data_IF_847660116702
#
_entry.id   IF_847660116702
#
_cell.length_a   1.000
_cell.length_b   1.000
_cell.length_c   1.000
_cell.angle_alpha   90.00
_cell.angle_beta   90.00
_cell.angle_gamma   90.00
#
_symmetry.space_group_name_H-M   'P 1'
#
loop_
_entity.id
_entity.type
_entity.pdbx_description
1 polymer ?
#
# COMPACT_ATOMS: atom_id res chain seq x y z
N UNK A 1 -45.44 -31.63 -11.64
CA UNK A 1 -44.38 -31.72 -12.68
C UNK A 1 -43.18 -31.07 -11.42
N UNK A 2 -42.15 -31.98 -10.72
CA UNK A 2 -41.40 -31.71 -9.91
C UNK A 2 -40.37 -31.44 -10.90
N UNK A 3 -40.17 -29.72 -10.37
CA UNK A 3 -38.68 -28.97 -10.75
C UNK A 3 -37.72 -29.83 -9.70
N UNK A 4 -36.82 -30.86 -10.63
CA UNK A 4 -35.43 -31.45 -9.67
C UNK A 4 -34.34 -30.39 -9.71
N UNK A 5 -34.43 -29.98 -8.82
CA UNK A 5 -32.88 -28.95 -8.75
C UNK A 5 -32.07 -30.12 -8.40
N UNK A 6 -31.82 -31.17 -8.98
CA UNK A 6 -30.13 -32.01 -8.43
C UNK A 6 -29.24 -31.02 -9.08
N UNK A 7 -28.67 -29.85 -7.91
CA UNK A 7 -27.38 -29.22 -8.34
C UNK A 7 -26.20 -30.51 -8.69
N UNK A 8 -25.82 -30.28 -10.26
CA UNK A 8 -25.10 -31.49 -10.77
C UNK A 8 -23.74 -31.40 -9.68
N UNK A 9 -23.64 -32.52 -8.76
CA UNK A 9 -21.75 -32.12 -7.71
C UNK A 9 -20.65 -31.82 -9.39
N UNK A 10 -20.54 -30.61 -8.49
CA UNK A 10 -19.59 -30.18 -9.36
C UNK A 10 -17.55 -30.92 -9.45
N UNK A 11 -17.80 -31.68 -10.61
CA UNK A 11 -16.53 -32.52 -10.23
C UNK A 11 -15.48 -31.96 -9.87
N UNK A 12 -14.48 -32.03 -8.58
CA UNK A 12 -13.19 -31.84 -8.55
C UNK A 12 -12.39 -31.89 -9.22
N UNK A 13 -11.56 -30.69 -9.78
CA UNK A 13 -11.14 -30.50 -10.72
C UNK A 13 -9.02 -31.22 -10.13
N UNK A 14 -8.81 -31.96 -11.20
CA UNK A 14 -7.44 -33.00 -9.99
C UNK A 14 -6.37 -32.26 -11.07
N UNK A 15 -4.75 -32.66 -11.27
CA UNK A 15 -3.77 -32.64 -11.80
C UNK A 15 -3.64 -33.15 -13.49
N UNK A 16 -4.73 -34.51 -13.71
CA UNK A 16 -5.24 -34.97 -14.65
C UNK A 16 -5.72 -34.59 -15.68
N UNK A 17 -6.66 -33.10 -15.08
CA UNK A 17 -7.54 -32.53 -15.90
C UNK A 17 -6.70 -31.29 -16.72
N UNK A 18 -5.78 -31.00 -15.90
CA UNK A 18 -4.70 -30.05 -16.81
C UNK A 18 -4.62 -30.04 -18.19
N UNK A 19 -4.41 -29.33 -19.08
CA UNK A 19 -4.20 -29.19 -20.22
C UNK A 19 -2.96 -28.85 -20.91
N UNK A 20 -2.17 -29.11 -22.03
CA UNK A 20 -0.92 -28.53 -22.31
C UNK A 20 -0.70 -27.86 -22.44
N UNK A 21 -1.81 -27.14 -23.16
CA UNK A 21 -1.86 -25.22 -23.19
C UNK A 21 -1.24 -24.82 -21.90
N UNK A 22 -2.64 -25.03 -20.67
CA UNK A 22 -2.47 -24.31 -19.65
C UNK A 22 -0.84 -24.65 -19.06
N UNK A 23 -0.45 -25.31 -18.99
CA UNK A 23 0.48 -26.00 -18.59
C UNK A 23 2.18 -25.53 -19.03
N UNK A 24 1.96 -25.20 -20.47
CA UNK A 24 2.78 -24.17 -20.95
C UNK A 24 2.72 -22.98 -20.85
N UNK A 25 1.48 -22.23 -20.81
CA UNK A 25 1.52 -20.74 -20.03
C UNK A 25 1.87 -20.58 -18.63
N UNK A 26 2.08 -21.81 -17.80
CA UNK A 26 2.54 -21.52 -16.42
C UNK A 26 3.61 -22.47 -15.63
N UNK A 27 4.74 -22.47 -16.54
CA UNK A 27 5.66 -23.76 -16.41
C UNK A 27 6.52 -22.78 -16.02
N UNK A 28 6.95 -21.47 -16.46
CA UNK A 28 7.85 -20.54 -15.78
C UNK A 28 7.34 -20.15 -13.74
N UNK A 29 6.30 -19.96 -13.87
CA UNK A 29 5.82 -19.39 -12.57
C UNK A 29 5.80 -21.03 -11.19
N UNK A 30 6.39 -20.38 -10.27
CA UNK A 30 6.57 -21.35 -9.28
C UNK A 30 6.00 -20.38 -8.04
N UNK A 31 5.39 -21.50 -7.34
CA UNK A 31 5.08 -20.67 -5.30
C UNK A 31 5.92 -20.57 -5.04
N UNK A 32 6.08 -19.55 -3.89
CA UNK A 32 7.32 -18.72 -3.13
C UNK A 32 7.16 -20.04 -1.72
N UNK A 33 8.55 -20.41 -1.35
CA UNK A 33 8.43 -21.10 0.10
C UNK A 33 8.33 -20.30 1.17
N UNK A 34 7.29 -20.50 1.72
CA UNK A 34 7.40 -19.37 3.40
C UNK A 34 7.57 -20.31 4.21
N UNK A 35 8.03 -20.09 5.39
CA UNK A 35 8.69 -20.83 6.53
C UNK A 35 7.61 -21.72 7.19
N UNK A 36 6.25 -20.87 7.51
CA UNK A 36 5.28 -20.71 8.29
C UNK A 36 3.91 -21.39 7.75
N UNK A 37 3.67 -21.19 6.14
CA UNK A 37 2.80 -21.36 5.62
C UNK A 37 3.27 -23.01 4.22
N UNK A 38 4.45 -22.46 3.91
CA UNK A 38 4.81 -23.45 2.74
C UNK A 38 4.73 -23.07 1.60
N UNK A 39 4.41 -23.87 0.26
CA UNK A 39 4.39 -23.22 -0.47
C UNK A 39 3.31 -22.17 -0.60
N UNK A 40 3.41 -20.87 -1.39
CA UNK A 40 2.20 -19.36 -1.59
C UNK A 40 2.29 -18.95 -3.18
N UNK A 41 1.53 -18.18 -3.78
CA UNK A 41 1.29 -17.79 -4.34
C UNK A 41 1.05 -16.16 -4.21
N UNK A 42 1.48 -15.41 -4.83
CA UNK A 42 0.91 -13.78 -4.52
C UNK A 42 -0.13 -13.18 -5.38
N UNK A 43 -0.90 -12.41 -4.74
CA UNK A 43 -2.40 -11.73 -5.04
C UNK A 43 -1.81 -11.45 -6.91
N UNK A 44 -0.50 -10.45 -6.64
CA UNK A 44 -0.33 -10.06 -8.24
C UNK A 44 0.29 -11.15 -9.19
N UNK A 45 0.68 -12.31 -9.18
CA UNK A 45 1.08 -13.22 -9.79
C UNK A 45 -0.36 -14.01 -9.91
N UNK A 46 -1.37 -14.19 -9.63
CA UNK A 46 -2.70 -14.73 -9.65
C UNK A 46 -3.20 -13.80 -10.41
N UNK A 47 -2.90 -12.31 -10.29
CA UNK A 47 -3.91 -11.38 -11.32
C UNK A 47 -3.37 -11.47 -12.37
N UNK A 48 -1.80 -11.75 -12.39
CA UNK A 48 -1.30 -12.18 -13.91
C UNK A 48 -1.69 -13.62 -14.40
N UNK A 49 -1.87 -14.49 -13.99
CA UNK A 49 -2.29 -15.69 -14.26
C UNK A 49 -3.11 -15.55 -15.20
N UNK A 50 -4.21 -15.02 -14.00
CA UNK A 50 -5.75 -14.97 -14.07
C UNK A 50 -6.48 -13.32 -13.56
N UNK A 51 -6.23 -12.43 -15.23
CA UNK A 51 -6.93 -11.38 -14.62
C UNK A 51 -8.27 -10.90 -14.48
N UNK A 52 -8.82 -12.05 -15.26
CA UNK A 52 -10.77 -11.88 -14.76
C UNK A 52 -11.22 -12.78 -13.53
N UNK A 53 -9.91 -12.82 -12.70
CA UNK A 53 -10.13 -13.67 -11.06
C UNK A 53 -9.81 -11.85 -10.00
N UNK A 54 -9.66 -11.08 -11.01
CA UNK A 54 -9.18 -9.54 -9.96
C UNK A 54 -9.76 -9.03 -9.73
N UNK A 55 -11.03 -8.87 -9.57
CA UNK A 55 -12.28 -7.99 -9.14
C UNK A 55 -12.21 -8.84 -7.71
N UNK A 56 -12.41 -10.49 -7.91
CA UNK A 56 -12.49 -11.38 -6.53
C UNK A 56 -11.83 -11.51 -5.47
N UNK A 57 -10.23 -10.69 -5.63
CA UNK A 57 -9.50 -10.88 -4.29
C UNK A 57 -9.67 -9.75 -3.41
N UNK A 58 -10.38 -8.51 -3.76
CA UNK A 58 -11.28 -7.69 -3.28
C UNK A 58 -11.85 -8.09 -2.01
N UNK A 59 -10.99 -7.05 -0.70
CA UNK A 59 -12.28 -7.89 0.56
C UNK A 59 -11.96 -9.53 0.76
N UNK A 60 -10.92 -10.52 0.40
CA UNK A 60 -11.36 -11.53 0.20
C UNK A 60 -10.48 -12.41 1.97
N UNK A 61 -10.19 -11.65 2.63
CA UNK A 61 -9.20 -11.71 3.66
C UNK A 61 -10.14 -11.74 4.61
N UNK A 62 -11.39 -11.25 5.25
CA UNK A 62 -12.46 -11.42 5.93
C UNK A 62 -13.31 -12.69 5.93
N UNK A 63 -13.11 -13.74 4.29
CA UNK A 63 -13.76 -14.79 4.53
C UNK A 63 -12.97 -16.30 4.69
N UNK A 64 -11.57 -16.09 3.88
CA UNK A 64 -10.51 -17.06 4.36
C UNK A 64 -9.72 -17.67 5.60
N UNK A 65 -9.59 -18.26 6.26
CA UNK A 65 -9.28 -18.44 7.56
C UNK A 65 -7.52 -17.92 7.35
N UNK A 66 -7.04 -17.29 8.64
CA UNK A 66 -5.85 -16.81 8.09
C UNK A 66 -4.87 -17.95 7.77
N UNK A 67 -4.54 -19.12 8.30
CA UNK A 67 -3.87 -20.13 8.21
C UNK A 67 -3.62 -20.05 6.48
N UNK A 68 -4.50 -19.84 5.49
CA UNK A 68 -4.76 -19.94 4.03
C UNK A 68 -4.21 -18.59 3.58
N UNK A 69 -4.68 -17.54 4.21
CA UNK A 69 -3.46 -16.17 3.95
C UNK A 69 -2.39 -16.17 4.80
N UNK A 70 -1.19 -15.40 3.93
CA UNK A 70 0.30 -14.87 4.23
C UNK A 70 0.19 -13.36 4.00
N UNK A 71 0.32 -12.24 4.89
CA UNK A 71 0.54 -10.73 5.16
C UNK A 71 1.79 -10.81 5.16
N UNK A 72 2.76 -10.43 3.77
CA UNK A 72 3.89 -10.03 4.37
C UNK A 72 4.52 -8.57 4.36
N UNK A 73 5.54 -8.42 5.21
CA UNK A 73 5.77 -6.92 4.97
C UNK A 73 6.77 -6.81 3.60
N UNK A 74 7.28 -5.20 3.17
CA UNK A 74 7.80 -4.94 2.49
C UNK A 74 9.25 -5.43 2.71
N UNK A 75 9.52 -5.71 3.96
CA UNK A 75 11.15 -6.76 3.81
C UNK A 75 11.03 -7.98 3.44
N UNK A 76 9.79 -8.51 3.88
CA UNK A 76 9.85 -9.94 3.64
C UNK A 76 9.56 -10.19 2.28
N UNK A 77 8.46 -9.39 1.35
CA UNK A 77 8.50 -9.50 -0.01
C UNK A 77 9.15 -9.83 -0.36
N UNK A 78 10.69 -8.35 -0.01
CA UNK A 78 11.43 -8.12 -0.81
C UNK A 78 12.76 -9.27 -0.77
N UNK A 79 12.89 -9.88 0.36
CA UNK A 79 13.20 -10.99 1.03
C UNK A 79 13.32 -12.78 0.16
N UNK A 80 12.05 -12.27 -0.24
CA UNK A 80 11.04 -13.68 -1.16
C UNK A 80 11.13 -13.50 -2.76
N UNK A 81 11.96 -12.39 -2.86
CA UNK A 81 12.07 -11.91 -4.52
C UNK A 81 10.17 -11.67 -5.00
N UNK A 82 9.62 -11.38 -4.60
CA UNK A 82 8.21 -11.22 -5.17
C UNK A 82 8.39 -9.58 -5.06
N UNK A 83 7.83 -9.27 -6.21
CA UNK A 83 7.99 -8.12 -7.30
C UNK A 83 6.66 -7.33 -6.42
N UNK A 84 6.79 -6.40 -5.56
CA UNK A 84 5.48 -5.32 -5.18
C UNK A 84 5.09 -5.02 -6.50
N UNK A 85 3.66 -4.94 -6.82
CA UNK A 85 3.27 -3.92 -7.37
C UNK A 85 2.04 -3.58 -6.64
N UNK A 86 1.75 -2.41 -6.20
CA UNK A 86 0.72 -1.99 -5.53
C UNK A 86 1.40 -0.74 -4.17
N UNK A 87 -0.06 -0.44 -3.17
CA UNK A 87 0.77 0.56 -2.43
C UNK A 87 1.25 -0.46 -1.10
N UNK A 88 2.70 0.00 -0.92
CA UNK A 88 3.70 -0.76 -0.36
C UNK A 88 3.23 -0.92 1.25
N UNK A 89 2.64 0.14 1.40
CA UNK A 89 1.90 0.41 3.05
C UNK A 89 1.38 -1.05 4.05
N UNK A 90 0.79 -1.56 2.86
CA UNK A 90 -0.90 -2.82 2.36
C UNK A 90 0.12 -3.96 3.07
N UNK A 91 1.32 -4.05 2.83
CA UNK A 91 1.49 -5.49 2.60
C UNK A 91 1.63 -6.18 1.29
N UNK A 92 1.98 -7.73 0.80
CA UNK A 92 1.41 -8.40 -0.34
C UNK A 92 1.09 -9.28 0.94
N UNK A 93 -0.30 -9.90 0.17
CA UNK A 93 -0.75 -11.02 0.61
C UNK A 93 -0.26 -12.19 -0.40
N UNK A 94 -0.33 -13.48 0.49
CA UNK A 94 0.22 -14.45 -0.51
C UNK A 94 -0.98 -15.44 -0.15
N UNK A 95 -1.17 -16.42 -1.10
CA UNK A 95 -2.62 -17.72 -0.73
C UNK A 95 -1.40 -19.46 -0.90
N UNK A 96 -2.21 -20.13 0.42
CA UNK A 96 -1.63 -21.37 0.42
C UNK A 96 -2.51 -21.73 -1.29
N UNK A 97 -2.09 -23.11 -1.50
CA UNK A 97 -2.31 -23.85 -2.43
C UNK A 97 -4.60 -23.94 -2.01
N UNK A 98 -5.43 -24.12 -0.63
CA UNK A 98 -6.45 -24.11 -0.33
C UNK A 98 -7.44 -22.75 -0.21
N UNK A 99 -6.41 -21.91 0.04
CA UNK A 99 -6.62 -20.64 0.26
C UNK A 99 -7.00 -19.92 -1.22
N UNK A 100 -6.09 -20.64 -2.31
CA UNK A 100 -6.45 -20.34 -4.30
C UNK A 100 -7.96 -20.76 -4.31
N UNK A 101 -7.86 -22.29 -3.94
CA UNK A 101 -9.27 -23.08 -3.60
C UNK A 101 -10.27 -22.65 -3.44
N UNK A 102 -10.49 -22.61 -2.22
CA UNK A 102 -11.90 -21.00 -1.57
C UNK A 102 -12.14 -19.87 -2.50
N UNK A 103 -10.93 -19.44 -3.16
CA UNK A 103 -10.86 -18.59 -4.32
C UNK A 103 -12.07 -18.86 -5.15
N UNK A 104 -11.48 -19.81 -5.66
CA UNK A 104 -11.93 -20.18 -6.86
C UNK A 104 -13.48 -20.53 -6.99
N UNK A 105 -13.73 -21.17 -5.12
CA UNK A 105 -15.24 -21.51 -5.68
C UNK A 105 -16.31 -20.37 -5.65
N UNK A 106 -15.99 -18.97 -5.79
CA UNK A 106 -16.23 -17.97 -5.64
C UNK A 106 -16.32 -17.41 -7.21
N UNK A 107 -15.37 -17.59 -7.81
CA UNK A 107 -16.01 -17.10 -9.34
C UNK A 107 -17.10 -17.84 -10.16
N UNK A 108 -17.57 -16.86 -11.19
CA UNK A 108 -18.70 -17.67 -12.28
C UNK A 108 -18.14 -19.04 -12.63
N UNK A 109 -19.20 -19.93 -12.37
CA UNK A 109 -18.99 -21.26 -13.10
C UNK A 109 -17.82 -21.17 -14.46
N UNK A 110 -18.08 -20.40 -15.44
CA UNK A 110 -17.37 -20.24 -17.02
C UNK A 110 -15.77 -19.73 -16.54
N UNK A 111 -15.69 -19.64 -15.52
CA UNK A 111 -13.63 -18.99 -14.67
C UNK A 111 -13.32 -20.08 -14.08
N UNK A 112 -14.43 -20.79 -13.23
CA UNK A 112 -13.89 -21.81 -12.03
C UNK A 112 -12.95 -22.54 -12.63
N UNK A 113 -12.85 -23.26 -14.17
CA UNK A 113 -12.47 -24.71 -14.48
C UNK A 113 -11.19 -23.92 -15.03
N UNK A 114 -10.91 -22.59 -15.52
CA UNK A 114 -9.54 -22.70 -15.96
C UNK A 114 -8.63 -21.82 -15.01
N UNK A 115 -9.28 -21.20 -13.73
CA UNK A 115 -8.75 -20.95 -12.78
C UNK A 115 -8.22 -22.18 -12.17
N UNK A 116 -8.78 -23.23 -11.49
CA UNK A 116 -8.51 -24.52 -11.01
C UNK A 116 -7.22 -25.33 -11.32
N UNK A 117 -7.33 -25.25 -13.41
CA UNK A 117 -6.66 -25.78 -14.08
C UNK A 117 -4.69 -24.95 -13.82
N UNK A 118 -5.27 -23.88 -13.29
CA UNK A 118 -3.80 -23.00 -13.69
C UNK A 118 -3.27 -23.12 -12.10
N UNK A 119 -4.07 -22.89 -10.91
CA UNK A 119 -3.92 -23.65 -9.65
C UNK A 119 -3.17 -24.76 -9.63
N UNK A 120 -3.40 -25.77 -10.15
CA UNK A 120 -3.19 -27.28 -10.06
C UNK A 120 -1.86 -27.49 -10.79
N UNK A 121 -1.56 -26.67 -12.28
CA UNK A 121 -0.03 -26.40 -12.77
C UNK A 121 0.62 -25.55 -11.57
N UNK A 122 0.62 -24.31 -11.06
CA UNK A 122 1.45 -23.79 -9.93
C UNK A 122 2.48 -24.50 -9.21
N UNK A 123 0.75 -25.06 -8.09
CA UNK A 123 1.23 -26.10 -6.86
C UNK A 123 2.22 -27.49 -7.35
N UNK A 124 1.27 -28.33 -8.28
CA UNK A 124 1.34 -29.55 -8.67
C UNK A 124 2.33 -29.69 -9.92
N UNK A 125 2.73 -28.50 -10.42
CA UNK A 125 3.95 -28.57 -11.61
C UNK A 125 4.76 -29.79 -12.46
N UNK A 126 5.49 -30.67 -11.12
CA UNK A 126 5.96 -31.81 -11.37
C UNK A 126 5.05 -33.21 -11.79
N UNK A 127 3.79 -32.88 -10.80
CA UNK A 127 2.86 -33.92 -11.11
C UNK A 127 2.38 -33.64 -12.32
N UNK A 128 1.91 -32.64 -12.68
CA UNK A 128 1.25 -32.36 -14.03
C UNK A 128 2.00 -32.17 -14.87
N UNK A 129 3.57 -32.16 -14.73
CA UNK A 129 4.62 -32.77 -15.93
C UNK A 129 4.70 -34.16 -16.76
N UNK A 130 4.74 -34.58 -15.35
CA UNK A 130 4.90 -36.06 -15.24
C UNK A 130 3.15 -36.62 -16.23
N UNK A 131 2.41 -36.35 -15.76
CA UNK A 131 0.71 -36.55 -16.46
C UNK A 131 0.89 -36.33 -18.30
N UNK A 132 1.65 -34.95 -17.94
CA UNK A 132 1.37 -34.46 -19.63
C UNK A 132 2.31 -34.82 -20.71
N UNK A 133 3.83 -35.47 -20.32
CA UNK A 133 4.79 -36.06 -20.64
C UNK A 133 5.27 -37.06 -19.79
N UNK A 134 4.58 -37.92 -19.53
CA UNK A 134 5.41 -39.43 -19.49
C UNK A 134 6.30 -39.60 -20.50
N UNK A 135 7.65 -39.89 -19.83
CA UNK A 135 8.91 -40.27 -20.33
C UNK A 135 9.92 -39.22 -21.01
N UNK A 136 9.76 -38.11 -20.79
CA UNK A 136 10.61 -37.09 -20.90
C UNK A 136 11.39 -36.83 -19.85
N UNK A 137 11.90 -37.90 -19.11
CA UNK A 137 13.18 -37.73 -18.02
C UNK A 137 14.63 -37.72 -18.75
N UNK A 138 15.23 -36.87 -19.87
CA UNK A 138 16.43 -37.09 -19.61
C UNK A 138 16.55 -35.61 -20.47
N UNK A 139 17.53 -35.10 -18.89
CA UNK A 139 18.97 -34.72 -18.63
C UNK A 139 18.94 -34.18 -16.98
N UNK A 140 19.62 -35.15 -16.52
CA UNK A 140 20.26 -34.50 -15.22
C UNK A 140 21.17 -33.41 -15.05
N UNK A 141 20.93 -32.25 -14.69
CA UNK A 141 21.67 -30.90 -14.27
C UNK A 141 23.04 -31.90 -13.60
N UNK A 142 23.79 -31.06 -14.26
CA UNK A 142 25.35 -31.84 -13.79
C UNK A 142 25.24 -31.95 -12.19
N UNK A 143 25.15 -32.96 -11.68
CA UNK A 143 25.43 -33.31 -10.33
C UNK A 143 26.92 -34.02 -10.29
N UNK A 144 27.69 -33.38 -10.07
CA UNK A 144 29.32 -33.65 -10.17
C UNK A 144 28.80 -34.19 -8.52
N UNK A 145 28.64 -35.60 -8.22
CA UNK A 145 29.42 -36.36 -6.93
C UNK A 145 30.27 -37.02 -7.38
N UNK A 146 31.41 -37.82 -6.69
CA UNK A 146 32.30 -37.16 -5.39
C UNK A 146 33.65 -37.55 -5.53
N UNK A 147 34.86 -36.83 -5.17
CA UNK A 147 35.65 -37.90 -5.44
C UNK A 147 36.75 -36.80 -4.30
N UNK A 148 36.98 -37.22 -2.76
CA UNK A 148 37.94 -37.44 -2.00
C UNK A 148 39.21 -36.40 -1.80
N UNK A 149 39.20 -36.39 -0.43
CA UNK A 149 40.24 -35.63 -0.01
C UNK A 149 40.98 -33.85 0.44
N UNK A 150 40.78 -33.71 1.13
CA UNK A 150 42.01 -32.69 1.98
C UNK A 150 41.44 -31.05 1.12
N UNK A 151 41.03 -29.83 2.43
CA UNK A 151 41.83 -28.78 2.05
C UNK A 151 41.07 -27.79 1.43
N UNK A 152 39.45 -27.17 1.67
CA UNK A 152 38.46 -26.07 0.84
C UNK A 152 37.92 -25.79 2.53
N UNK A 153 38.08 -24.70 3.42
CA UNK A 153 38.22 -23.83 4.25
C UNK A 153 38.19 -22.45 3.69
N UNK A 154 39.70 -22.34 3.48
CA UNK A 154 40.49 -21.35 3.10
C UNK A 154 39.93 -20.63 1.47
N UNK A 155 39.27 -21.46 0.58
CA UNK A 155 38.84 -20.65 -0.68
C UNK A 155 37.58 -20.32 -1.03
N UNK A 156 36.22 -20.96 0.04
CA UNK A 156 34.97 -20.25 0.55
C UNK A 156 35.16 -18.97 1.24
N UNK A 157 36.05 -18.72 1.97
CA UNK A 157 36.06 -17.33 3.07
C UNK A 157 36.67 -16.08 1.99
N UNK A 158 37.40 -16.49 1.41
CA UNK A 158 38.10 -15.71 0.16
C UNK A 158 37.56 -14.93 -1.01
N UNK A 159 36.41 -16.25 -1.18
CA UNK A 159 35.58 -15.92 -2.13
C UNK A 159 33.99 -15.21 -1.65
N UNK A 160 33.77 -15.28 -0.53
CA UNK A 160 32.73 -14.64 0.64
C UNK A 160 33.25 -12.92 0.54
N UNK A 161 34.66 -12.73 1.20
CA UNK A 161 35.13 -11.81 1.68
C UNK A 161 35.42 -11.01 -0.29
N UNK A 162 35.53 -11.59 -1.27
CA UNK A 162 35.45 -10.95 -2.33
C UNK A 162 33.84 -10.06 -2.73
N UNK A 163 33.08 -11.28 -2.36
CA UNK A 163 31.91 -10.78 -2.76
C UNK A 163 31.34 -9.65 -1.48
N UNK A 164 31.91 -9.84 -0.44
CA UNK A 164 31.45 -8.36 0.35
C UNK A 164 32.23 -7.23 0.04
N UNK A 165 33.61 -7.39 -0.62
CA UNK A 165 34.21 -5.86 -1.17
C UNK A 165 33.42 -5.33 -2.45
N UNK A 166 33.26 -6.39 -3.13
CA UNK A 166 32.03 -5.74 -4.03
C UNK A 166 30.67 -5.23 -3.63
N UNK A 167 30.27 -5.71 -2.48
CA UNK A 167 29.08 -4.80 -1.81
C UNK A 167 29.13 -3.41 -1.61
N UNK A 168 30.39 -3.69 -0.97
CA UNK A 168 30.67 -2.31 -0.30
C UNK A 168 30.97 -1.65 -0.77
N UNK A 169 31.85 -1.77 -2.52
CA UNK A 169 32.33 -1.02 -3.29
C UNK A 169 31.17 -0.02 -3.67
N UNK A 170 29.88 -1.12 -4.10
CA UNK A 170 28.89 -0.39 -4.78
C UNK A 170 27.73 0.53 -3.85
N UNK A 171 28.24 0.50 -2.34
CA UNK A 171 27.21 0.46 -1.64
C UNK A 171 28.54 2.17 -1.32
N UNK A 172 29.72 1.92 -1.55
CA UNK A 172 30.54 3.26 -1.57
C UNK A 172 30.15 4.50 -2.43
N UNK A 173 30.08 3.69 -4.04
CA UNK A 173 29.65 4.10 -5.27
C UNK A 173 28.54 5.29 -5.20
N UNK A 174 27.46 4.37 -4.48
CA UNK A 174 26.12 5.15 -4.10
C UNK A 174 25.58 6.45 -3.43
N UNK A 175 26.79 6.01 -2.56
CA UNK A 175 27.01 7.09 -1.27
C UNK A 175 28.10 8.44 -2.05
N UNK A 176 28.64 8.01 -2.73
CA UNK A 176 29.51 9.06 -3.20
C UNK A 176 28.52 9.82 -4.66
N UNK A 177 27.71 9.30 -5.36
CA UNK A 177 26.33 9.80 -6.08
C UNK A 177 25.58 10.63 -5.45
N UNK A 178 25.19 10.20 -3.93
CA UNK A 178 24.34 11.12 -2.99
C UNK A 178 25.14 11.93 -2.61
N UNK A 179 26.11 12.16 -1.77
CA UNK A 179 27.29 13.39 -1.69
C UNK A 179 27.36 14.02 -2.60
N UNK A 180 27.61 13.90 -4.52
CA UNK A 180 27.28 15.01 -5.53
C UNK A 180 26.56 15.48 -5.49
N UNK A 181 25.16 14.69 -5.48
CA UNK A 181 24.11 15.48 -5.30
C UNK A 181 23.37 16.52 -4.32
N UNK A 182 24.37 16.19 -3.06
CA UNK A 182 23.83 17.09 -1.87
C UNK A 182 25.00 18.11 -2.22
N UNK A 183 26.25 18.05 -2.63
CA UNK A 183 27.13 19.33 -3.31
C UNK A 183 26.25 20.16 -4.46
N UNK A 184 25.80 19.07 -5.75
CA UNK A 184 24.71 20.01 -6.32
C UNK A 184 23.59 21.33 -5.88
N UNK A 185 23.33 20.06 -4.91
CA UNK A 185 21.75 21.55 -4.03
C UNK A 185 22.71 22.48 -3.51
N UNK A 186 23.63 22.34 -2.62
CA UNK A 186 24.14 23.18 -1.77
C UNK A 186 24.71 24.05 -2.88
N UNK A 187 25.00 23.80 -3.70
CA UNK A 187 25.81 24.97 -4.68
C UNK A 187 24.17 25.62 -5.68
N UNK A 188 23.44 24.93 -5.89
CA UNK A 188 22.25 25.68 -5.78
C UNK A 188 21.56 26.97 -4.84
N UNK A 189 21.42 26.33 -3.49
CA UNK A 189 21.18 27.10 -2.62
C UNK A 189 21.81 28.35 -2.23
N UNK A 190 23.30 28.23 -2.80
CA UNK A 190 24.12 29.04 -2.93
C UNK A 190 24.08 30.19 -4.08
N UNK A 191 23.62 29.82 -5.02
CA UNK A 191 23.38 30.77 -5.94
C UNK A 191 21.99 31.13 -5.60
N UNK A 192 21.02 30.77 -4.94
CA UNK A 192 19.32 31.18 -4.78
C UNK A 192 19.69 32.34 -3.75
N UNK A 193 20.69 32.26 -3.22
CA UNK A 193 21.08 33.26 -1.82
C UNK A 193 21.29 34.30 -1.81
N UNK A 194 22.61 34.74 -3.05
CA UNK A 194 23.17 35.27 -3.88
C UNK A 194 22.06 36.01 -4.82
N UNK A 195 21.20 35.39 -5.65
CA UNK A 195 20.30 36.53 -6.10
C UNK A 195 19.19 37.09 -5.17
N UNK A 196 19.11 36.55 -4.04
CA UNK A 196 18.24 36.83 -2.82
C UNK A 196 18.84 38.05 -2.14
N UNK A 197 20.29 38.20 -1.94
CA UNK A 197 20.70 39.05 -1.57
C UNK A 197 20.69 40.32 -2.74
N UNK A 198 21.28 40.21 -3.84
CA UNK A 198 21.09 41.17 -4.56
C UNK A 198 19.93 41.63 -5.10
N UNK A 199 18.46 40.91 -4.71
CA UNK A 199 17.10 41.38 -4.82
C UNK A 199 16.55 42.15 -3.43
N UNK A 200 17.39 41.96 -2.46
CA UNK A 200 17.58 42.91 -1.31
C UNK A 200 17.76 44.36 -1.12
N UNK A 201 19.65 44.00 -2.22
CA UNK A 201 19.79 45.72 -2.36
C UNK A 201 18.73 46.50 -3.70
N UNK A 202 18.03 46.17 -4.22
CA UNK A 202 17.32 46.58 -5.40
C UNK A 202 15.44 47.43 -4.44
N UNK A 203 15.65 46.78 -3.13
CA UNK A 203 14.20 47.16 -2.23
C UNK A 203 14.53 48.27 -1.52
N UNK A 204 15.72 48.99 -1.20
CA UNK A 204 16.14 50.33 -0.58
C UNK A 204 15.75 51.15 -1.46
N UNK A 205 15.28 51.47 -2.53
CA UNK A 205 14.95 52.54 -3.21
C UNK A 205 13.16 52.33 -3.46
N UNK A 206 12.98 53.68 -2.46
CA UNK A 206 11.28 54.28 -2.47
C UNK A 206 10.92 54.03 -4.03
N UNK A 207 9.48 53.52 -4.05
CA UNK A 207 8.43 53.86 -5.35
C UNK A 207 7.71 53.47 -4.68
N UNK A 208 5.91 53.48 -4.53
CA UNK A 208 4.87 53.61 -4.78
C UNK A 208 3.94 53.13 -5.72
N UNK A 209 3.01 52.35 -5.63
CA UNK A 209 1.69 52.21 -6.42
C UNK A 209 2.03 51.42 -7.75
N UNK A 210 1.67 50.07 -8.11
CA UNK A 210 0.32 49.69 -8.30
C UNK A 210 -0.57 48.17 -8.18
N UNK A 211 -1.77 48.46 -7.85
CA UNK A 211 -2.27 46.56 -7.89
C UNK A 211 -2.82 46.88 -9.03
N UNK A 212 -2.06 45.18 -9.85
CA UNK A 212 -2.90 45.23 -11.10
C UNK A 212 -3.69 43.77 -10.72
N UNK A 213 -5.17 44.35 -10.90
CA UNK A 213 -6.61 42.93 -11.31
C UNK A 213 -5.48 42.21 -12.53
N UNK A 214 -4.88 40.70 -11.87
CA UNK A 214 -5.03 39.88 -12.67
C UNK A 214 -5.49 38.41 -11.92
N UNK A 215 -6.97 38.08 -12.75
CA UNK A 215 -7.30 36.74 -12.79
C UNK A 215 -6.07 35.28 -12.47
N UNK A 216 -5.44 35.20 -11.96
CA UNK A 216 -4.26 33.87 -12.09
C UNK A 216 -5.14 32.52 -11.63
N UNK A 217 -5.17 32.06 -12.56
CA UNK A 217 -5.35 30.48 -11.85
C UNK A 217 -5.01 30.13 -11.27
N UNK A 218 -5.48 30.03 -10.05
CA UNK A 218 -4.90 29.47 -8.93
C UNK A 218 -4.42 28.15 -9.33
N UNK A 219 -2.77 28.17 -9.71
CA UNK A 219 -2.20 26.63 -9.86
C UNK A 219 -2.15 26.55 -8.20
N UNK A 220 -2.63 25.01 -8.45
CA UNK A 220 -2.72 23.88 -7.13
C UNK A 220 -1.70 23.73 -6.40
N UNK A 221 -0.89 24.53 -5.58
CA UNK A 221 0.01 24.39 -4.54
C UNK A 221 -0.27 23.38 -4.12
N UNK A 222 0.02 22.41 -4.21
CA UNK A 222 0.59 20.96 -3.22
C UNK A 222 0.92 21.63 -2.14
N UNK A 223 0.58 22.45 -1.28
CA UNK A 223 0.93 22.58 0.20
C UNK A 223 0.59 21.46 1.17
N UNK A 224 1.46 20.18 0.85
CA UNK A 224 1.39 19.07 1.13
C UNK A 224 1.69 19.30 2.65
N UNK A 225 0.57 19.50 3.86
CA UNK A 225 0.59 19.33 5.51
C UNK A 225 0.42 17.77 5.58
N UNK A 226 1.39 17.41 5.99
CA UNK A 226 2.18 16.36 6.12
C UNK A 226 1.76 15.72 7.29
N UNK A 227 0.07 15.38 7.48
CA UNK A 227 0.02 14.48 8.63
C UNK A 227 0.12 13.80 9.32
N UNK A 228 1.07 13.79 10.56
CA UNK A 228 1.53 12.81 11.51
C UNK A 228 0.43 12.56 12.02
N UNK A 229 0.11 11.42 11.29
CA UNK A 229 -0.83 10.21 11.42
C UNK A 229 -0.22 8.65 12.56
N UNK A 230 1.06 8.57 12.25
CA UNK A 230 1.82 7.87 12.98
C UNK A 230 2.23 8.08 15.14
N UNK A 231 1.75 6.92 16.10
CA UNK A 231 1.95 7.53 17.28
C UNK A 231 3.33 7.33 17.05
N UNK A 232 4.43 8.23 17.72
CA UNK A 232 5.40 7.63 17.91
C UNK A 232 6.10 7.39 19.26
N UNK A 233 6.73 6.70 19.94
CA UNK A 233 7.21 6.05 21.52
C UNK A 233 6.99 7.14 22.42
N UNK A 234 7.06 8.36 22.27
CA UNK A 234 6.89 9.81 23.01
C UNK A 234 6.04 10.62 22.86
N UNK A 235 5.15 10.16 21.95
CA UNK A 235 3.86 10.91 21.22
C UNK A 235 2.70 10.89 22.64
N UNK A 236 1.65 11.87 23.01
CA UNK A 236 0.95 11.87 23.64
C UNK A 236 0.01 10.89 23.54
N UNK A 237 -0.48 9.90 24.19
CA UNK A 237 -2.21 9.00 23.70
C UNK A 237 -2.86 9.40 23.65
N UNK A 238 -4.03 9.48 22.62
CA UNK A 238 -4.82 10.50 22.49
C UNK A 238 -6.21 9.74 23.24
N UNK A 239 -6.65 9.94 24.55
CA UNK A 239 -7.88 9.54 25.13
C UNK A 239 -9.06 9.92 25.22
N UNK A 240 -10.27 9.30 24.49
CA UNK A 240 -11.69 9.61 24.15
C UNK A 240 -12.10 10.20 25.45
N UNK A 241 -12.27 11.33 25.76
CA UNK A 241 -13.44 11.70 27.00
C UNK A 241 -14.62 12.61 26.26
N UNK A 242 -15.56 11.80 26.43
CA UNK A 242 -17.05 12.45 25.69
C UNK A 242 -17.33 13.59 26.23
N UNK A 243 -16.52 14.17 27.09
CA UNK A 243 -17.21 15.64 27.69
C UNK A 243 -15.85 16.39 26.82
N UNK A 244 -14.48 16.27 26.47
CA UNK A 244 -13.97 17.40 25.82
C UNK A 244 -14.54 17.15 24.46
N UNK A 245 -14.84 16.02 23.72
CA UNK A 245 -15.68 16.12 22.53
C UNK A 245 -17.05 16.97 22.07
N UNK A 246 -18.14 16.89 23.70
CA UNK A 246 -18.70 17.90 23.59
C UNK A 246 -17.99 19.10 23.52
N UNK A 247 -17.68 19.80 24.27
CA UNK A 247 -16.81 20.95 24.38
C UNK A 247 -16.44 21.18 22.92
N UNK A 248 -15.52 20.51 22.23
CA UNK A 248 -14.75 20.87 20.88
C UNK A 248 -15.96 20.58 20.10
N UNK A 249 -17.30 20.25 19.75
CA UNK A 249 -18.40 20.46 19.09
C UNK A 249 -18.70 21.78 19.49
N UNK A 250 -19.12 22.31 21.05
CA UNK A 250 -19.54 23.60 21.04
C UNK A 250 -18.73 24.30 20.71
N UNK A 251 -17.47 24.31 20.76
CA UNK A 251 -16.82 25.20 20.16
C UNK A 251 -16.27 25.37 18.73
N UNK A 252 -17.03 24.65 18.19
CA UNK A 252 -16.66 24.28 16.79
C UNK A 252 -17.75 25.01 15.89
N UNK A 253 -19.11 24.55 16.89
CA UNK A 253 -20.17 25.17 16.04
C UNK A 253 -20.79 26.40 16.74
N UNK A 254 -20.07 27.12 17.45
CA UNK A 254 -20.65 28.68 18.65
C UNK A 254 -21.20 29.53 17.24
N UNK A 255 -22.34 29.77 18.20
CA UNK A 255 -23.59 30.84 17.11
C UNK A 255 -23.85 30.04 15.75
N UNK A 256 -24.14 28.98 15.83
CA UNK A 256 -24.43 27.84 14.70
C UNK A 256 -26.52 27.93 15.42
N UNK A 257 -26.88 28.03 14.89
CA UNK A 257 -28.74 26.88 14.86
C UNK A 257 -28.22 26.07 14.96
N UNK A 258 -28.54 24.97 16.08
CA UNK A 258 -29.00 23.37 15.55
C UNK A 258 -29.38 22.98 14.69
N UNK A 259 -30.24 24.03 13.73
CA UNK A 259 -31.04 22.99 12.88
C UNK A 259 -29.96 23.11 11.43
N UNK A 260 -28.83 23.88 11.90
CA UNK A 260 -27.70 24.03 10.59
C UNK A 260 -26.60 23.03 11.01
N UNK A 261 -26.29 22.36 11.87
CA UNK A 261 -25.02 21.68 12.28
C UNK A 261 -24.72 21.06 11.41
N UNK A 262 -25.50 20.23 11.04
CA UNK A 262 -25.12 18.96 9.79
C UNK A 262 -24.80 19.35 8.53
N UNK A 263 -25.97 20.53 8.46
CA UNK A 263 -25.90 21.06 6.46
C UNK A 263 -23.83 21.83 7.01
N UNK A 264 -23.98 22.51 7.97
CA UNK A 264 -22.35 23.52 7.96
C UNK A 264 -21.31 21.94 8.10
N UNK A 265 -21.16 21.48 9.00
CA UNK A 265 -20.19 20.52 8.80
C UNK A 265 -20.02 19.69 8.05
N UNK A 266 -21.04 19.27 6.98
CA UNK A 266 -20.91 18.77 6.06
C UNK A 266 -20.33 19.53 4.83
N UNK A 267 -20.71 20.60 4.97
CA UNK A 267 -19.49 21.89 4.19
C UNK A 267 -18.46 22.06 4.54
N UNK A 268 -18.22 22.20 5.44
CA UNK A 268 -16.63 22.19 6.65
C UNK A 268 -16.00 21.06 6.13
N UNK A 269 -16.82 19.84 6.15
CA UNK A 269 -15.61 18.11 5.84
C UNK A 269 -15.20 18.42 4.40
N UNK A 270 -16.16 18.88 3.65
CA UNK A 270 -15.99 18.99 2.08
C UNK A 270 -14.57 19.97 2.09
N UNK A 271 -14.57 21.19 2.14
CA UNK A 271 -13.91 22.33 2.07
C UNK A 271 -11.89 21.42 2.53
N UNK A 272 -12.77 20.72 4.05
CA UNK A 272 -11.22 19.90 4.47
C UNK A 272 -10.60 19.45 3.54
N UNK A 273 -11.33 18.39 2.89
CA UNK A 273 -11.17 17.50 1.85
C UNK A 273 -10.36 18.36 0.30
N UNK A 274 -11.02 19.37 -0.18
CA UNK A 274 -10.79 20.02 -1.13
C UNK A 274 -9.45 21.08 -1.32
N UNK A 275 -9.96 21.58 -0.13
CA UNK A 275 -9.07 23.05 -0.02
C UNK A 275 -7.92 22.85 0.74
N UNK A 276 -7.71 21.38 1.58
CA UNK A 276 -6.59 21.43 2.80
C UNK A 276 -6.08 20.02 2.34
N UNK A 277 -6.46 19.11 2.00
CA UNK A 277 -6.26 17.82 1.46
C UNK A 277 -6.25 17.06 2.96
N UNK A 278 -7.52 16.92 3.99
CA UNK A 278 -7.71 16.72 4.86
C UNK A 278 -9.07 15.80 4.69
N UNK A 279 -9.33 14.61 4.03
CA UNK A 279 -10.33 13.65 3.99
C UNK A 279 -10.51 13.04 5.01
N UNK A 280 -11.51 13.95 6.11
CA UNK A 280 -11.59 13.39 7.65
C UNK A 280 -12.06 11.77 7.87
N UNK A 281 -12.93 11.41 6.26
CA UNK A 281 -13.73 10.03 6.49
C UNK A 281 -12.38 8.95 6.46
N UNK A 282 -11.30 8.96 5.87
CA UNK A 282 -10.67 8.41 5.52
C UNK A 282 -9.38 7.96 6.62
N UNK A 283 -9.33 8.52 7.84
CA UNK A 283 -8.77 8.33 8.71
C UNK A 283 -9.44 7.43 9.65
N UNK A 284 -10.26 6.44 9.64
CA UNK A 284 -11.19 5.80 10.57
C UNK A 284 -10.52 4.65 10.55
N UNK A 285 -9.29 4.41 10.12
CA UNK A 285 -8.94 3.24 10.75
C UNK A 285 -7.50 3.59 11.48
N UNK A 286 -6.66 4.94 11.14
CA UNK A 286 -5.60 5.61 12.11
C UNK A 286 -5.96 5.62 12.98
N UNK A 287 -7.63 6.27 13.19
CA UNK A 287 -8.27 6.36 14.66
C UNK A 287 -8.19 5.25 15.68
N UNK A 288 -8.80 4.33 14.95
CA UNK A 288 -8.73 2.88 15.68
C UNK A 288 -7.50 2.42 15.84
N UNK A 289 -6.25 2.72 14.59
CA UNK A 289 -4.61 2.25 15.71
C UNK A 289 -4.42 2.83 16.55
N UNK A 290 -4.70 4.29 16.66
CA UNK A 290 -4.42 5.02 18.27
C UNK A 290 -5.04 4.73 19.29
N UNK A 291 -6.55 4.78 18.94
CA UNK A 291 -7.27 4.96 20.04
C UNK A 291 -7.70 3.45 20.53
N UNK A 292 -7.55 2.01 19.75
CA UNK A 292 -8.40 0.89 19.99
C UNK A 292 -9.65 0.63 19.66
N UNK A 293 -10.47 1.98 19.40
CA UNK A 293 -11.54 2.38 19.28
C UNK A 293 -12.45 2.58 18.68
N UNK A 294 -13.32 2.34 17.47
CA UNK A 294 -14.31 2.44 16.34
C UNK A 294 -14.77 4.53 16.75
N UNK A 295 -14.35 4.96 15.91
CA UNK A 295 -14.73 6.14 16.36
C UNK A 295 -16.63 6.03 15.59
N UNK A 296 -17.09 7.11 16.65
CA UNK A 296 -18.75 7.49 16.68
C UNK A 296 -19.32 8.13 15.28
N UNK A 297 -18.31 8.78 14.87
CA UNK A 297 -19.07 9.77 14.36
C UNK A 297 -17.62 10.19 13.54
N UNK A 298 -17.51 11.04 12.57
CA UNK A 298 -16.29 12.24 11.45
C UNK A 298 -15.95 13.50 12.76
N UNK A 299 -16.66 13.69 13.76
CA UNK A 299 -15.99 14.88 14.41
C UNK A 299 -15.09 14.46 15.55
N UNK A 300 -15.27 12.85 16.36
CA UNK A 300 -14.47 12.27 16.47
C UNK A 300 -12.90 12.35 15.76
N UNK A 301 -13.34 12.12 14.93
CA UNK A 301 -12.04 11.89 13.40
C UNK A 301 -11.57 13.51 13.67
N UNK A 302 -12.11 14.55 13.44
CA UNK A 302 -11.00 15.85 13.66
C UNK A 302 -10.68 16.24 14.61
N UNK A 303 -11.39 16.10 15.97
CA UNK A 303 -10.74 15.96 16.91
C UNK A 303 -9.65 15.71 17.63
N UNK A 304 -9.54 14.25 17.04
CA UNK A 304 -8.23 13.51 17.02
C UNK A 304 -7.15 13.74 16.33
N UNK A 305 -7.42 14.26 15.00
CA UNK A 305 -6.51 14.72 14.40
C UNK A 305 -5.99 16.27 14.51
N UNK A 306 -6.72 17.34 15.11
CA UNK A 306 -6.28 18.25 15.88
C UNK A 306 -5.76 18.23 17.24
N UNK A 307 -5.34 16.88 17.61
CA UNK A 307 -4.73 16.56 18.88
C UNK A 307 -3.18 16.24 18.31
N UNK A 308 -3.35 15.63 17.20
CA UNK A 308 -1.83 15.04 16.85
C UNK A 308 -1.43 15.53 15.92
N UNK A 309 -1.73 16.85 15.46
CA UNK A 309 -1.44 17.61 14.21
C UNK A 309 -1.76 19.16 14.43
N UNK A 310 -1.14 19.74 15.55
CA UNK A 310 -1.24 21.07 16.03
C UNK A 310 -1.52 21.96 14.89
N UNK A 311 -0.58 21.85 13.47
CA UNK A 311 -0.52 22.64 12.96
C UNK A 311 -1.88 22.33 11.92
N UNK A 312 -3.08 21.99 12.13
CA UNK A 312 -4.49 21.76 11.80
C UNK A 312 -5.66 21.97 12.75
N UNK A 313 -4.60 22.49 14.06
CA UNK A 313 -5.29 23.02 15.31
C UNK A 313 -6.28 24.19 14.48
N UNK A 314 -7.77 23.93 14.87
CA UNK A 314 -8.71 24.91 14.66
C UNK A 314 -9.32 25.01 13.21
N UNK A 315 -8.67 23.87 12.16
CA UNK A 315 -8.98 23.80 10.82
C UNK A 315 -10.44 24.20 10.65
N UNK A 316 -11.27 23.02 11.38
CA UNK A 316 -12.60 22.52 11.32
C UNK A 316 -13.23 23.85 12.01
N UNK A 317 -13.14 24.73 12.17
CA UNK A 317 -13.21 25.87 13.15
C UNK A 317 -13.25 26.83 12.00
N UNK A 318 -12.64 27.12 11.35
CA UNK A 318 -12.26 28.14 10.38
C UNK A 318 -13.13 27.32 9.32
N UNK A 319 -13.43 26.71 8.60
CA UNK A 319 -13.97 25.48 7.75
C UNK A 319 -15.70 26.27 8.11
N UNK A 320 -15.81 25.77 9.03
CA UNK A 320 -17.28 26.49 9.19
C UNK A 320 -17.44 27.75 9.13
N UNK A 321 -16.59 28.84 9.63
CA UNK A 321 -16.88 29.85 10.01
C UNK A 321 -17.15 30.54 8.53
N UNK A 322 -16.42 29.94 7.54
CA UNK A 322 -16.16 30.50 5.76
C UNK A 322 -17.38 29.34 5.37
N UNK A 323 -17.73 28.47 5.70
CA UNK A 323 -18.94 27.67 5.43
C UNK A 323 -20.56 28.87 5.83
N UNK A 324 -20.13 29.30 6.97
CA UNK A 324 -21.51 30.16 7.37
C UNK A 324 -21.62 31.81 6.62
N UNK A 325 -19.93 32.33 6.78
CA UNK A 325 -20.01 33.79 5.98
C UNK A 325 -20.41 33.17 4.52
N UNK A 326 -20.03 32.24 3.21
CA UNK A 326 -20.93 32.16 2.17
C UNK A 326 -21.94 31.94 1.95
N UNK A 327 -22.75 31.45 3.11
CA UNK A 327 -23.76 31.40 3.39
C UNK A 327 -24.75 32.70 3.63
N UNK A 328 -24.22 33.82 4.47
CA UNK A 328 -24.55 34.89 4.74
C UNK A 328 -24.24 36.32 3.42
N UNK A 329 -23.43 35.91 2.52
CA UNK A 329 -23.14 36.99 1.54
C UNK A 329 -24.38 37.37 0.30
N UNK A 330 -25.52 35.90 0.61
CA UNK A 330 -26.62 36.38 -0.30
C UNK A 330 -27.55 37.37 0.04
#
# INVERSE_FOLDING_TARGET
>A
MQKGNKKEKVRNITVQDVTKEIFELCKETEPCQHTTAGKVISVSQLKTLCPSCAPYFKNFSRLIPASETVKLSEEEAQAMGVKIFGNPNLGIRMYTEKGCEQIGMRLPESAQKHYFLIVKCVFHKEEVKEALYPGKTAEPEKKETPSSTKSTVNEDALTQMGKIMLYQMEIMKEQAAALSRIADSMSAIQKMMAENQKRKDVLTGKQVVHLPEKTEKIEEKNLGMSLKLKRGEKDPVYRVNPRSVQAFREDVLEGIPNALHNSVLHHAYTRMRNVYGVPVDTYRNEYFADTGKPSKNSLEIVHWLEFRNPAIRGLLKSCVQNAMEASCAV
#
